data_IF_731868214241
#
_entry.id   IF_731868214241
#
_cell.length_a   1.000
_cell.length_b   1.000
_cell.length_c   1.000
_cell.angle_alpha   90.00
_cell.angle_beta   90.00
_cell.angle_gamma   90.00
#
_symmetry.space_group_name_H-M   'P 1'
#
loop_
_entity.id
_entity.type
_entity.pdbx_description
1 polymer ?
#
# COMPACT_ATOMS: atom_id res chain seq x y z
N UNK A 1 6.60 -19.89 6.40
CA UNK A 1 7.65 -18.63 5.52
C UNK A 1 6.89 -17.75 4.83
N UNK A 2 6.51 -16.72 4.81
CA UNK A 2 5.95 -15.64 4.41
C UNK A 2 6.66 -15.91 2.77
N UNK A 3 5.80 -16.69 2.10
CA UNK A 3 6.25 -16.73 0.43
C UNK A 3 5.76 -14.97 -0.31
N UNK A 4 6.79 -14.68 -0.04
CA UNK A 4 7.72 -13.23 -0.95
C UNK A 4 7.40 -13.47 -2.52
N UNK A 5 7.64 -12.03 -3.00
CA UNK A 5 7.72 -12.75 -4.60
C UNK A 5 8.62 -13.36 -5.18
N UNK A 6 8.25 -14.34 -5.93
CA UNK A 6 9.40 -15.13 -7.06
C UNK A 6 10.15 -14.67 -7.51
N UNK A 7 12.03 -15.07 -7.05
CA UNK A 7 13.06 -14.49 -6.79
C UNK A 7 13.27 -14.08 -8.70
N UNK A 8 12.64 -14.06 -9.72
CA UNK A 8 12.63 -13.88 -10.72
C UNK A 8 11.86 -12.39 -11.18
N UNK A 9 11.11 -12.18 -10.38
CA UNK A 9 9.93 -11.10 -10.88
C UNK A 9 10.18 -10.40 -10.10
N UNK A 10 11.18 -9.99 -8.88
CA UNK A 10 11.19 -9.32 -7.41
C UNK A 10 12.16 -8.32 -8.75
N UNK A 11 13.07 -7.92 -9.60
CA UNK A 11 13.85 -6.90 -10.33
C UNK A 11 12.61 -6.03 -11.54
N UNK A 12 11.75 -6.64 -11.14
CA UNK A 12 10.51 -5.63 -12.14
C UNK A 12 9.64 -5.43 -10.77
N UNK A 13 8.99 -5.57 -10.17
CA UNK A 13 8.24 -5.73 -9.02
C UNK A 13 8.40 -3.96 -8.53
N UNK A 14 7.30 -3.04 -8.57
CA UNK A 14 6.78 -2.19 -8.36
C UNK A 14 7.00 -1.30 -9.32
N UNK A 15 7.84 -1.33 -10.28
CA UNK A 15 8.54 -0.15 -11.27
C UNK A 15 7.21 -0.11 -12.57
N UNK A 16 6.01 -0.59 -12.06
CA UNK A 16 4.71 -0.22 -12.49
C UNK A 16 4.05 0.85 -11.92
N UNK A 17 4.66 1.10 -10.76
CA UNK A 17 3.83 2.26 -10.07
C UNK A 17 4.23 3.76 -10.44
N UNK A 18 3.93 4.52 -10.82
CA UNK A 18 4.16 6.16 -11.01
C UNK A 18 5.85 6.61 -10.10
N UNK A 19 6.07 6.15 -8.66
CA UNK A 19 6.89 5.63 -7.98
C UNK A 19 8.42 4.95 -7.89
N UNK A 20 8.26 3.78 -9.33
CA UNK A 20 8.84 3.59 -9.61
C UNK A 20 9.81 2.30 -8.60
N UNK A 21 9.25 2.17 -7.72
CA UNK A 21 9.40 1.35 -6.65
C UNK A 21 8.10 0.48 -6.08
N UNK A 22 8.33 -0.79 -5.52
CA UNK A 22 7.55 -1.75 -4.48
C UNK A 22 7.56 -0.80 -3.48
N UNK A 23 6.14 -0.27 -3.01
CA UNK A 23 5.76 0.01 -1.26
C UNK A 23 6.26 -0.78 -0.36
N UNK A 24 7.00 0.00 0.61
CA UNK A 24 7.24 -0.84 1.63
C UNK A 24 6.06 -0.97 2.64
N UNK A 25 5.72 -2.15 3.27
CA UNK A 25 4.71 -2.33 4.57
C UNK A 25 4.84 -1.20 5.39
N UNK A 26 5.58 -0.53 5.94
CA UNK A 26 5.76 0.91 6.81
C UNK A 26 5.00 1.77 5.72
N UNK A 27 4.88 1.85 4.64
CA UNK A 27 4.08 2.87 4.38
C UNK A 27 2.08 2.64 4.33
N UNK A 28 1.99 1.46 4.54
CA UNK A 28 0.52 1.54 4.67
C UNK A 28 0.49 1.05 6.14
N UNK A 29 1.36 0.67 7.01
CA UNK A 29 1.50 1.24 8.50
C UNK A 29 0.36 1.79 9.17
N UNK A 30 1.11 3.14 8.64
CA UNK A 30 0.79 4.54 9.67
C UNK A 30 -1.05 4.73 9.03
N UNK A 31 -1.48 4.48 7.83
CA UNK A 31 -2.39 4.34 7.74
C UNK A 31 -3.60 3.57 8.40
N UNK A 32 -3.10 2.35 8.78
CA UNK A 32 -3.86 1.20 9.75
C UNK A 32 -4.06 2.08 10.95
N UNK A 33 -2.69 2.58 11.16
CA UNK A 33 -3.03 2.68 12.88
C UNK A 33 -3.97 4.07 12.69
N UNK A 34 -4.28 5.17 11.77
CA UNK A 34 -4.88 6.02 11.23
C UNK A 34 -6.35 5.58 11.38
N UNK A 35 -6.62 4.67 10.66
CA UNK A 35 -7.80 4.43 10.43
C UNK A 35 -8.61 3.63 11.64
N UNK A 36 -7.70 3.28 12.89
CA UNK A 36 -7.81 2.45 14.19
C UNK A 36 -8.03 3.47 14.90
N UNK A 37 -7.73 4.68 14.90
CA UNK A 37 -7.55 5.43 15.80
C UNK A 37 -8.84 6.29 16.17
N UNK A 38 -9.24 7.06 17.38
CA UNK A 38 -10.46 7.48 17.33
C UNK A 38 -10.41 9.66 16.12
N UNK A 39 -9.37 9.54 15.67
CA UNK A 39 -9.15 10.21 14.66
C UNK A 39 -10.09 10.32 13.30
N UNK A 40 -10.51 8.87 13.01
CA UNK A 40 -11.39 7.89 12.03
C UNK A 40 -12.49 8.22 12.43
N UNK A 41 -13.26 8.58 13.32
CA UNK A 41 -14.15 8.24 14.29
C UNK A 41 -15.52 8.30 13.33
N UNK A 42 -15.33 9.07 12.37
CA UNK A 42 -16.26 9.72 11.04
C UNK A 42 -16.44 9.05 9.47
N UNK A 43 -15.02 7.58 9.59
CA UNK A 43 -14.38 7.39 8.50
C UNK A 43 -15.45 6.36 8.32
N UNK A 44 -16.47 5.80 7.17
CA UNK A 44 -16.45 4.59 7.02
C UNK A 44 -16.82 4.82 5.61
N UNK A 45 -16.76 3.05 5.40
CA UNK A 45 -17.30 2.26 4.16
C UNK A 45 -16.73 3.39 3.20
N UNK A 46 -15.24 3.38 3.17
CA UNK A 46 -14.39 4.79 2.23
C UNK A 46 -13.30 3.87 1.76
N UNK A 47 -12.83 3.60 0.85
CA UNK A 47 -11.62 2.94 0.18
C UNK A 47 -10.48 3.95 -0.33
N UNK A 48 -9.55 3.82 0.77
CA UNK A 48 -8.16 4.22 0.50
C UNK A 48 -7.07 3.92 -0.47
N UNK A 49 -6.72 4.31 -1.29
CA UNK A 49 -5.41 3.94 -2.36
C UNK A 49 -4.43 4.11 -2.11
N UNK A 50 -3.34 3.04 -1.72
CA UNK A 50 -2.11 3.55 -1.28
C UNK A 50 -1.46 2.53 -2.49
N UNK A 51 -1.42 2.75 -3.11
CA UNK A 51 -0.89 2.40 -4.51
C UNK A 51 0.54 2.84 -4.98
N UNK A 52 0.85 4.06 -4.63
CA UNK A 52 2.38 4.64 -4.65
C UNK A 52 2.19 5.53 -6.23
N UNK A 53 0.66 5.59 -6.32
CA UNK A 53 0.44 7.41 -7.85
C UNK A 53 -0.87 6.34 -8.43
N UNK A 54 -0.71 4.86 -8.48
CA UNK A 54 -1.88 4.47 -9.54
C UNK A 54 -3.40 4.83 -9.33
N UNK A 55 -4.10 5.08 -10.03
CA UNK A 55 -5.26 5.68 -10.15
C UNK A 55 -5.89 4.48 -9.59
N UNK A 56 -7.09 4.63 -8.60
CA UNK A 56 -8.25 3.28 -7.66
C UNK A 56 -9.43 3.47 -8.42
N UNK A 57 -9.52 4.04 -9.68
CA UNK A 57 -10.91 3.95 -10.32
C UNK A 57 -10.96 3.83 -11.63
#
# INVERSE_FOLDING_TARGET
MCGGQPSEVIPEFGKQAPLLRAGQPVELASLYVFLASEESSYITADTFGVTGGMHIN
#
